data_IF_119404443106
#
_entry.id   IF_119404443106
#
_cell.length_a   1.000
_cell.length_b   1.000
_cell.length_c   1.000
_cell.angle_alpha   90.00
_cell.angle_beta   90.00
_cell.angle_gamma   90.00
#
_symmetry.space_group_name_H-M   'P 1'
#
loop_
_entity.id
_entity.type
_entity.pdbx_description
1 polymer ?
#
# COMPACT_ATOMS: atom_id res chain seq x y z
N UNK A 1 -41.66 -6.51 -8.60
CA UNK A 1 -40.87 -7.40 -9.56
C UNK A 1 -39.78 -6.42 -10.04
N UNK A 2 -39.99 -5.35 -10.42
CA UNK A 2 -38.61 -5.30 -11.40
C UNK A 2 -38.32 -4.16 -10.38
N UNK A 3 -38.72 -3.21 -9.84
CA UNK A 3 -38.08 -2.38 -8.75
C UNK A 3 -37.59 -2.23 -7.62
N UNK A 4 -37.65 -3.55 -7.01
CA UNK A 4 -36.92 -4.38 -5.98
C UNK A 4 -35.29 -4.87 -6.60
N UNK A 5 -35.13 -5.16 -7.53
CA UNK A 5 -34.19 -5.73 -8.81
C UNK A 5 -33.09 -4.91 -8.65
N UNK A 6 -34.00 -3.74 -9.03
CA UNK A 6 -33.21 -2.38 -9.42
C UNK A 6 -32.63 -1.74 -8.23
N UNK A 7 -33.39 -1.90 -7.27
CA UNK A 7 -32.76 -0.96 -6.07
C UNK A 7 -31.26 -2.51 -5.26
N UNK A 8 -31.44 -3.76 -5.58
CA UNK A 8 -30.35 -4.58 -4.98
C UNK A 8 -29.16 -4.34 -6.03
N UNK A 9 -29.57 -4.30 -7.31
CA UNK A 9 -28.57 -3.87 -8.25
C UNK A 9 -27.41 -2.74 -8.26
N UNK A 10 -28.12 -1.82 -8.02
CA UNK A 10 -27.75 -0.42 -7.31
C UNK A 10 -27.10 -0.26 -6.24
N UNK A 11 -27.78 -1.13 -5.28
CA UNK A 11 -26.46 -1.48 -3.74
C UNK A 11 -25.56 -2.07 -4.17
N UNK A 12 -25.49 -3.35 -5.06
CA UNK A 12 -24.25 -4.44 -5.61
C UNK A 12 -23.34 -3.46 -5.95
N UNK A 13 -23.68 -2.13 -6.79
CA UNK A 13 -22.66 -1.84 -7.74
C UNK A 13 -21.74 -0.64 -6.32
N UNK A 14 -22.93 0.00 -5.51
CA UNK A 14 -22.55 0.81 -4.48
C UNK A 14 -21.39 0.11 -3.89
N UNK A 15 -21.57 -0.79 -3.06
CA UNK A 15 -20.82 -1.83 -2.45
C UNK A 15 -19.42 -2.68 -3.27
N UNK A 16 -19.90 -2.69 -4.32
CA UNK A 16 -18.16 -2.78 -5.40
C UNK A 16 -17.60 -2.06 -5.53
N UNK A 17 -18.18 -0.41 -5.32
CA UNK A 17 -17.26 0.96 -5.56
C UNK A 17 -16.95 1.13 -4.17
N UNK A 18 -17.46 0.64 -3.08
CA UNK A 18 -16.93 1.32 -1.73
C UNK A 18 -15.87 0.44 -1.23
N UNK A 19 -15.61 -1.06 -1.84
CA UNK A 19 -14.62 -2.08 -1.74
C UNK A 19 -13.63 -1.71 -2.62
N UNK A 20 -14.04 -0.84 -3.68
CA UNK A 20 -12.96 -0.19 -4.49
C UNK A 20 -11.73 0.76 -3.93
N UNK A 21 -12.35 1.63 -2.88
CA UNK A 21 -12.13 2.60 -2.44
C UNK A 21 -10.76 2.32 -0.99
N UNK A 22 -10.84 0.88 -0.55
CA UNK A 22 -10.10 0.51 0.76
C UNK A 22 -8.80 0.11 -0.51
N UNK A 23 -7.84 0.82 0.44
CA UNK A 23 -6.14 0.55 0.33
C UNK A 23 -6.28 -0.75 0.59
N UNK A 24 -5.67 -2.35 -0.27
CA UNK A 24 -5.09 -3.25 -0.37
C UNK A 24 -4.30 -3.58 0.11
N UNK A 25 -3.50 -4.13 1.31
CA UNK A 25 -1.85 -4.24 1.30
C UNK A 25 -1.71 -6.04 1.77
N UNK A 26 -0.76 -6.72 1.26
CA UNK A 26 -0.50 -7.90 1.54
C UNK A 26 0.60 -8.07 3.08
N UNK A 27 0.22 -8.57 3.72
CA UNK A 27 0.57 -8.35 5.33
C UNK A 27 2.79 -8.25 5.19
N UNK A 28 3.24 -8.81 4.59
CA UNK A 28 4.82 -8.93 4.03
C UNK A 28 5.24 -7.87 2.71
N UNK A 29 3.94 -7.16 2.37
CA UNK A 29 4.15 -6.68 1.14
C UNK A 29 4.51 -6.91 -0.22
N UNK A 30 3.98 -8.46 -0.28
CA UNK A 30 3.80 -9.41 -1.50
C UNK A 30 3.48 -8.20 -2.95
N UNK A 31 2.43 -7.51 -2.27
CA UNK A 31 0.97 -6.98 -3.62
C UNK A 31 0.29 -6.05 -2.90
N UNK A 32 0.24 -4.82 -3.80
CA UNK A 32 -1.20 -3.87 -2.97
C UNK A 32 -2.15 -3.83 -4.44
N UNK A 33 -3.50 -3.40 -3.79
CA UNK A 33 -4.10 -2.61 -4.89
C UNK A 33 -4.73 -1.10 -4.09
N UNK A 34 -4.35 0.00 -5.23
CA UNK A 34 -4.78 1.10 -4.68
C UNK A 34 -6.23 1.31 -4.46
N UNK A 35 -6.72 2.41 -3.98
CA UNK A 35 -7.87 2.98 -3.79
C UNK A 35 -8.38 3.39 -5.17
N UNK A 36 -9.81 2.69 -5.80
CA UNK A 36 -10.03 3.29 -7.03
C UNK A 36 -9.37 1.72 -8.41
N UNK A 37 -8.49 1.21 -7.98
CA UNK A 37 -8.03 -0.20 -8.70
C UNK A 37 -8.58 -0.98 -8.95
N UNK A 38 -8.63 -1.66 -10.27
CA UNK A 38 -9.60 -2.72 -10.86
C UNK A 38 -8.60 -4.22 -10.46
N UNK A 39 -7.20 -3.70 -10.44
CA UNK A 39 -6.32 -5.24 -10.54
C UNK A 39 -5.55 -4.72 -8.88
N UNK A 40 -4.49 -5.34 -8.71
CA UNK A 40 -3.41 -5.70 -7.81
C UNK A 40 -2.08 -5.67 -8.51
N UNK A 41 -1.05 -4.61 -7.65
CA UNK A 41 -0.04 -4.43 -8.23
C UNK A 41 1.28 -5.43 -7.67
N UNK A 42 1.68 -6.46 -8.23
CA UNK A 42 2.97 -7.16 -7.51
C UNK A 42 3.86 -6.67 -7.05
N UNK A 43 4.54 -6.92 -6.40
CA UNK A 43 5.61 -6.11 -5.73
C UNK A 43 7.02 -7.56 -5.42
N UNK A 44 6.67 -8.72 -6.07
CA UNK A 44 7.47 -10.06 -5.83
C UNK A 44 8.63 -9.69 -6.23
N UNK A 45 8.65 -9.10 -7.70
CA UNK A 45 10.24 -9.10 -8.46
C UNK A 45 10.72 -7.59 -8.07
N UNK A 46 10.67 -6.83 -6.92
CA UNK A 46 11.22 -5.17 -6.15
C UNK A 46 11.29 -5.69 -5.12
N UNK A 47 12.11 -5.96 -4.64
CA UNK A 47 12.88 -6.65 -3.36
C UNK A 47 12.96 -5.67 -2.11
N UNK A 48 12.97 -3.84 -2.62
CA UNK A 48 12.84 -3.59 -1.20
C UNK A 48 11.50 -2.48 -1.57
N UNK A 49 11.16 -2.45 -2.20
CA UNK A 49 9.71 -1.93 -2.27
C UNK A 49 8.54 -2.80 -1.29
N UNK A 50 8.80 -3.95 -1.77
CA UNK A 50 7.86 -4.58 -0.68
C UNK A 50 7.70 -5.06 0.66
N UNK A 51 8.82 -5.14 1.26
CA UNK A 51 9.08 -5.44 2.78
C UNK A 51 9.15 -3.02 3.45
N UNK A 52 9.35 -2.20 2.21
CA UNK A 52 8.97 -0.98 2.83
C UNK A 52 7.66 -1.18 3.00
N UNK A 53 6.14 -1.10 1.79
CA UNK A 53 5.49 -0.93 2.01
C UNK A 53 4.48 -1.98 3.21
N UNK A 54 4.90 -3.02 3.56
CA UNK A 54 4.72 -4.32 4.72
C UNK A 54 5.17 -3.05 5.96
N UNK A 55 6.17 -2.59 5.90
CA UNK A 55 6.13 -1.69 6.84
C UNK A 55 5.80 -0.69 7.33
N UNK A 56 5.33 -0.10 6.30
CA UNK A 56 4.37 0.99 6.41
C UNK A 56 3.07 0.96 6.51
N UNK A 57 2.66 -0.45 6.10
CA UNK A 57 1.12 -0.99 6.99
C UNK A 57 0.91 -1.42 8.16
N UNK A 58 2.09 -2.12 8.66
CA UNK A 58 2.51 -2.58 10.18
C UNK A 58 2.39 -0.93 10.86
N UNK A 59 3.33 -0.14 11.12
CA UNK A 59 3.51 0.84 11.64
C UNK A 59 2.24 1.98 11.37
N UNK A 60 0.93 1.98 10.34
CA UNK A 60 -0.48 2.42 10.15
C UNK A 60 -1.31 1.48 10.64
N UNK A 61 -0.99 0.32 10.94
CA UNK A 61 -1.82 -0.21 11.95
C UNK A 61 -1.64 -0.32 13.51
N UNK A 62 0.00 0.09 13.91
CA UNK A 62 -0.18 0.24 15.27
C UNK A 62 -0.26 1.23 15.81
N UNK A 63 -0.08 2.18 14.86
CA UNK A 63 0.40 4.02 15.70
C UNK A 63 -0.43 4.62 14.31
N UNK A 64 -1.66 4.62 14.19
CA UNK A 64 -2.37 6.02 13.22
C UNK A 64 -1.90 6.65 12.83
N UNK A 65 -1.62 7.70 11.71
CA UNK A 65 -1.30 9.14 11.75
C UNK A 65 0.30 9.47 11.99
N UNK A 66 0.77 8.06 12.36
CA UNK A 66 2.68 8.38 12.83
C UNK A 66 2.81 8.23 11.72
N UNK A 67 4.27 8.84 11.51
CA UNK A 67 4.98 8.56 10.59
C UNK A 67 6.02 7.86 10.67
N UNK A 68 6.50 6.93 10.22
CA UNK A 68 7.62 5.72 10.17
C UNK A 68 8.50 6.70 9.35
N UNK A 69 9.68 6.60 10.39
CA UNK A 69 11.11 7.92 9.78
C UNK A 69 11.76 6.78 9.11
N UNK A 70 12.71 7.33 8.30
CA UNK A 70 13.40 6.86 7.08
C UNK A 70 14.63 5.76 7.81
N UNK A 71 15.09 6.03 8.49
CA UNK A 71 16.05 5.31 8.96
C UNK A 71 15.30 3.58 9.37
N UNK A 72 13.88 3.76 9.72
CA UNK A 72 13.17 2.53 10.08
C UNK A 72 13.07 1.95 8.72
N UNK A 73 12.80 2.55 7.73
CA UNK A 73 12.45 2.41 5.86
C UNK A 73 13.70 1.59 5.26
N UNK A 74 14.80 2.43 6.15
CA UNK A 74 16.11 1.64 5.19
C UNK A 74 16.11 0.36 5.72
N UNK A 75 16.24 0.51 7.12
CA UNK A 75 16.37 -0.91 7.79
C UNK A 75 15.21 -2.33 7.22
N UNK A 76 14.41 -1.58 6.81
CA UNK A 76 12.85 -2.50 5.93
C UNK A 76 13.67 -2.83 4.83
N UNK A 77 13.99 -1.85 3.82
CA UNK A 77 13.96 -2.34 2.67
C UNK A 77 15.52 -2.99 2.52
N UNK A 78 16.43 -2.41 3.13
CA UNK A 78 17.63 -3.06 2.54
C UNK A 78 18.23 -3.56 4.23
N UNK A 79 18.10 -4.68 4.80
CA UNK A 79 18.24 -5.00 6.40
C UNK A 79 19.97 -5.22 6.56
N UNK A 80 20.37 -5.54 5.68
CA UNK A 80 22.29 -6.00 5.78
C UNK A 80 22.48 -4.42 5.28
N UNK A 81 21.98 -3.62 4.96
CA UNK A 81 22.75 -2.12 5.12
C UNK A 81 23.12 -1.33 5.75
N UNK A 82 23.65 -1.19 7.27
CA UNK A 82 23.73 -0.62 8.59
C UNK A 82 24.60 0.59 8.43
N UNK A 83 25.59 0.80 6.93
CA UNK A 83 26.30 2.09 7.03
C UNK A 83 26.30 2.71 6.32
N UNK A 84 25.74 3.37 5.45
CA UNK A 84 25.64 5.01 4.28
C UNK A 84 24.72 5.87 4.51
N UNK A 85 24.71 6.36 5.45
CA UNK A 85 23.52 7.47 5.93
C UNK A 85 22.92 8.52 5.02
N UNK A 86 23.34 8.70 3.78
CA UNK A 86 23.03 9.04 2.33
C UNK A 86 22.33 8.42 1.37
N UNK A 87 23.45 7.09 1.06
CA UNK A 87 22.64 6.65 0.06
C UNK A 87 21.60 5.52 0.06
N UNK A 88 21.21 5.74 2.03
CA UNK A 88 20.09 5.02 2.30
C UNK A 88 19.07 5.26 2.05
N UNK A 89 19.03 7.05 2.36
CA UNK A 89 18.20 8.51 2.48
C UNK A 89 17.35 7.70 0.66
N UNK A 90 18.18 8.07 -0.25
CA UNK A 90 18.26 8.27 -1.40
C UNK A 90 17.38 7.48 -1.83
N UNK A 91 17.73 6.47 -2.03
CA UNK A 91 17.20 4.77 -1.94
C UNK A 91 15.23 4.91 -1.76
N UNK A 92 15.41 5.58 -0.52
CA UNK A 92 14.13 5.38 0.32
C UNK A 92 13.26 6.32 -0.27
N UNK A 93 13.69 7.51 -1.09
CA UNK A 93 12.76 8.16 -1.89
C UNK A 93 12.71 7.77 -3.07
N UNK A 94 13.53 7.36 -3.47
CA UNK A 94 13.10 6.49 -5.02
C UNK A 94 12.53 5.25 -5.16
N UNK A 95 12.50 4.71 -3.76
CA UNK A 95 11.40 3.37 -3.26
C UNK A 95 10.04 3.81 -3.27
N UNK A 96 9.95 5.70 -2.58
CA UNK A 96 8.56 5.57 -2.26
C UNK A 96 7.98 6.36 -3.61
N UNK A 97 8.80 7.23 -4.07
CA UNK A 97 8.67 7.62 -5.66
C UNK A 97 7.84 6.31 -6.48
N UNK A 98 8.48 5.42 -6.20
CA UNK A 98 8.06 4.22 -7.33
C UNK A 98 6.43 3.85 -6.76
N UNK A 99 6.23 3.70 -5.64
CA UNK A 99 5.28 3.27 -4.87
C UNK A 99 4.28 4.52 -5.24
N UNK A 100 4.33 5.21 -5.44
CA UNK A 100 3.59 6.76 -6.02
C UNK A 100 3.33 5.98 -7.29
N UNK A 101 3.92 6.30 -7.81
CA UNK A 101 3.84 5.92 -9.65
C UNK A 101 3.02 4.35 -9.78
N UNK A 102 3.13 3.95 -8.84
CA UNK A 102 2.50 2.09 -8.94
C UNK A 102 1.33 2.60 -8.39
N UNK A 103 0.59 3.72 -7.95
CA UNK A 103 -0.89 4.02 -7.80
C UNK A 103 -1.12 4.36 -6.40
N UNK A 104 0.37 3.92 -5.20
CA UNK A 104 0.12 4.97 -4.23
C UNK A 104 0.55 5.96 -3.49
N UNK A 105 0.25 7.09 -5.09
CA UNK A 105 0.48 8.43 -4.58
C UNK A 105 -0.33 9.43 -3.74
N UNK A 106 -1.65 8.99 -3.69
CA UNK A 106 -2.60 9.92 -2.36
C UNK A 106 -2.90 9.15 -1.57
N UNK A 107 -1.92 7.81 -1.38
CA UNK A 107 -1.57 6.51 -0.22
C UNK A 107 -0.81 7.03 0.97
N UNK A 108 0.21 7.85 0.08
CA UNK A 108 1.19 7.61 0.71
C UNK A 108 2.32 8.89 1.36
N UNK A 109 1.87 9.44 2.71
CA UNK A 109 1.77 11.13 3.03
C UNK A 109 3.44 10.97 3.46
N UNK A 110 4.12 12.19 3.59
CA UNK A 110 5.32 12.52 3.96
C UNK A 110 5.08 13.13 5.38
N UNK A 111 5.62 13.02 6.56
CA UNK A 111 5.32 13.88 8.01
C UNK A 111 6.78 13.57 8.60
N UNK A 112 6.79 14.69 8.99
CA UNK A 112 8.06 14.44 10.14
C UNK A 112 9.11 13.73 10.01
N UNK A 113 9.74 14.05 8.32
CA UNK A 113 11.09 13.04 8.14
C UNK A 113 10.97 11.57 7.92
N UNK A 114 9.44 11.32 7.59
CA UNK A 114 9.12 10.06 7.76
C UNK A 114 7.93 9.83 6.29
N UNK A 115 7.65 8.26 6.57
CA UNK A 115 6.68 8.42 5.55
C UNK A 115 5.29 7.54 6.42
N UNK A 116 4.05 7.70 5.93
CA UNK A 116 3.62 7.41 6.53
C UNK A 116 2.30 7.04 5.34
N UNK A 117 1.25 5.70 5.75
CA UNK A 117 -0.12 5.61 5.28
C UNK A 117 -0.93 6.50 5.29
N UNK A 118 -1.77 6.91 4.91
CA UNK A 118 -2.59 8.15 5.09
C UNK A 118 -3.77 7.28 5.89
N UNK A 119 -3.48 8.30 7.15
CA UNK A 119 -5.12 8.18 8.14
C UNK A 119 -6.28 7.44 7.47
N UNK A 120 -7.25 8.41 6.75
CA UNK A 120 -8.07 8.64 6.20
C UNK A 120 -8.24 7.59 5.12
N UNK A 121 -7.38 6.93 4.68
CA UNK A 121 -7.78 5.88 3.41
C UNK A 121 -8.05 4.75 4.13
N UNK A 122 -9.05 4.04 4.12
CA UNK A 122 -9.42 2.90 4.49
C UNK A 122 -8.55 1.82 3.97
N UNK A 123 -7.95 0.83 4.91
CA UNK A 123 -6.79 0.07 4.81
C UNK A 123 -6.81 -1.65 5.60
N UNK A 124 -7.13 -2.26 4.27
CA UNK A 124 -7.25 -3.72 4.79
C UNK A 124 -5.82 -4.65 4.49
N UNK A 125 -5.32 -5.06 5.89
CA UNK A 125 -4.04 -5.56 5.60
C UNK A 125 -4.92 -7.71 5.22
N UNK A 126 -3.86 -8.28 4.50
CA UNK A 126 -4.54 -9.32 4.20
C UNK A 126 -3.03 -10.45 4.01
N UNK A 127 -3.18 -12.09 4.53
CA UNK A 127 -1.80 -13.13 4.20
C UNK A 127 -2.63 -13.70 2.85
N UNK A 128 -3.65 -13.30 2.10
CA UNK A 128 -3.80 -13.83 1.35
C UNK A 128 -3.02 -13.77 0.07
N UNK A 129 -3.01 -14.64 -0.83
CA UNK A 129 -2.43 -14.05 -2.05
C UNK A 129 -3.65 -13.71 -3.06
N UNK A 130 -3.39 -12.83 -3.88
CA UNK A 130 -4.42 -11.93 -4.85
C UNK A 130 -4.06 -13.04 -6.17
N UNK A 131 -4.90 -13.74 -6.57
CA UNK A 131 -4.95 -14.07 -7.83
C UNK A 131 -5.02 -13.19 -8.89
N UNK A 132 -3.46 -12.86 -8.97
CA UNK A 132 -2.68 -12.03 -10.00
C UNK A 132 -2.68 -12.82 -11.37
N UNK A 133 -3.36 -13.58 -11.34
CA UNK A 133 -3.11 -14.46 -13.11
C UNK A 133 -3.84 -13.66 -14.08
N UNK A 134 -4.53 -12.58 -13.91
CA UNK A 134 -5.08 -12.00 -15.24
C UNK A 134 -4.03 -10.61 -15.75
N UNK A 135 -3.84 -11.28 -16.88
CA UNK A 135 -3.05 -10.47 -17.88
C UNK A 135 -1.40 -9.99 -18.34
N UNK A 136 -0.77 -10.85 -18.83
CA UNK A 136 0.15 -10.04 -19.63
C UNK A 136 -0.10 -10.07 -21.01
#
# INVERSE_FOLDING_TARGET
ARARRALEATRDRARRELDRDVLVIHEEGRWFRAPGANEGVSLRRRRALGPILGALGQARRQQPGRALAIDALVAAGWPSERVMARAGIDRVYNAVATLRRLGLRDAILRRDNGYLLDPDTELVMTREELDLSAHG
#
